data_IF_859994970232
#
_entry.id   IF_859994970232
#
_cell.length_a   1.000
_cell.length_b   1.000
_cell.length_c   1.000
_cell.angle_alpha   90.00
_cell.angle_beta   90.00
_cell.angle_gamma   90.00
#
_symmetry.space_group_name_H-M   'P 1'
#
loop_
_entity.id
_entity.type
_entity.pdbx_description
1 polymer ?
#
# COMPACT_ATOMS: atom_id res chain seq x y z
N UNK A 1 -19.61 16.54 -29.80
CA UNK A 1 -19.54 17.42 -28.96
C UNK A 1 -20.47 17.48 -27.57
N UNK A 2 -21.50 16.18 -27.94
CA UNK A 2 -22.16 16.09 -26.81
C UNK A 2 -21.39 15.23 -25.56
N UNK A 3 -20.31 14.59 -25.51
CA UNK A 3 -19.46 14.38 -24.64
C UNK A 3 -19.45 14.11 -23.53
N UNK A 4 -19.49 15.90 -23.15
CA UNK A 4 -18.73 17.05 -22.14
C UNK A 4 -19.88 17.81 -21.64
N UNK A 5 -21.28 17.78 -22.00
CA UNK A 5 -22.31 18.51 -21.57
C UNK A 5 -22.06 18.79 -19.95
N UNK A 6 -22.18 17.05 -19.48
CA UNK A 6 -22.19 17.06 -17.98
C UNK A 6 -21.47 18.08 -16.96
N UNK A 7 -20.08 18.63 -17.91
CA UNK A 7 -19.44 19.61 -17.12
C UNK A 7 -19.92 20.86 -16.55
N UNK A 8 -21.17 21.55 -17.46
CA UNK A 8 -21.51 22.41 -17.37
C UNK A 8 -22.77 22.50 -16.73
N UNK A 9 -23.15 21.47 -16.30
CA UNK A 9 -24.70 21.05 -15.31
C UNK A 9 -23.93 21.20 -13.76
N UNK A 10 -22.75 20.48 -13.81
CA UNK A 10 -22.17 20.08 -12.19
C UNK A 10 -21.07 20.91 -12.11
N UNK A 11 -20.97 21.93 -12.39
CA UNK A 11 -19.46 23.10 -12.19
C UNK A 11 -19.44 23.62 -10.78
N UNK A 12 -20.60 22.82 -10.30
CA UNK A 12 -20.34 23.11 -8.52
C UNK A 12 -19.84 22.10 -7.65
N UNK A 13 -20.65 20.78 -8.30
CA UNK A 13 -20.13 19.50 -7.88
C UNK A 13 -19.01 19.13 -8.27
N UNK A 14 -18.16 18.75 -7.39
CA UNK A 14 -16.89 17.47 -7.43
C UNK A 14 -17.50 16.32 -7.88
N UNK A 15 -17.57 15.27 -9.00
CA UNK A 15 -17.26 14.74 -9.44
C UNK A 15 -16.43 13.75 -9.25
N UNK A 16 -16.44 12.55 -8.45
CA UNK A 16 -15.46 11.70 -8.45
C UNK A 16 -16.12 10.25 -8.98
N UNK A 17 -15.08 9.69 -10.13
CA UNK A 17 -15.29 8.58 -10.99
C UNK A 17 -16.96 8.26 -11.79
N UNK A 18 -16.86 9.55 -11.68
CA UNK A 18 -18.62 9.85 -13.03
C UNK A 18 -20.13 9.65 -11.87
N UNK A 19 -19.71 9.72 -10.79
CA UNK A 19 -20.97 9.30 -10.12
C UNK A 19 -21.32 10.49 -9.17
N UNK A 20 -22.76 11.47 -8.88
CA UNK A 20 -22.88 12.44 -8.12
C UNK A 20 -22.76 12.15 -6.73
N UNK A 21 -22.53 11.72 -5.53
CA UNK A 21 -22.68 12.01 -4.51
C UNK A 21 -23.19 10.42 -4.01
N UNK A 22 -23.31 8.82 -4.98
CA UNK A 22 -23.42 7.92 -4.76
C UNK A 22 -22.06 6.95 -5.20
N UNK A 23 -21.57 5.97 -4.10
CA UNK A 23 -20.46 5.50 -4.36
C UNK A 23 -21.07 3.75 -4.68
N UNK A 24 -22.31 3.90 -5.10
CA UNK A 24 -23.08 2.57 -5.47
C UNK A 24 -22.28 1.36 -5.77
N UNK A 25 -21.90 1.96 -6.98
CA UNK A 25 -20.93 0.80 -7.78
C UNK A 25 -19.34 0.18 -7.24
N UNK A 26 -19.11 1.36 -6.34
CA UNK A 26 -18.16 1.49 -5.73
C UNK A 26 -17.57 0.83 -4.20
N UNK A 27 -19.04 0.38 -3.68
CA UNK A 27 -18.90 -0.28 -2.31
C UNK A 27 -18.54 -1.70 -2.15
N UNK A 28 -18.92 -2.46 -3.76
CA UNK A 28 -18.82 -3.58 -3.93
C UNK A 28 -17.01 -3.63 -4.00
N UNK A 29 -16.53 -2.72 -4.86
CA UNK A 29 -15.03 -2.99 -5.06
C UNK A 29 -14.03 -2.53 -3.96
N UNK A 30 -14.37 -1.80 -2.97
CA UNK A 30 -14.58 -1.42 -1.63
C UNK A 30 -14.55 -2.35 -0.71
N UNK A 31 -15.45 -3.14 -0.78
CA UNK A 31 -15.83 -4.60 0.28
C UNK A 31 -14.46 -5.50 0.18
N UNK A 32 -15.06 -5.84 -1.65
CA UNK A 32 -13.63 -7.25 -2.18
C UNK A 32 -12.15 -6.67 -1.83
N UNK A 33 -11.65 -4.98 -1.78
CA UNK A 33 -10.49 -4.97 -1.49
C UNK A 33 -10.47 -4.77 0.03
N UNK A 34 -10.96 -4.62 0.93
CA UNK A 34 -10.95 -4.80 2.21
C UNK A 34 -11.20 -6.42 2.86
N UNK A 35 -11.91 -7.21 1.91
CA UNK A 35 -11.35 -8.68 2.13
C UNK A 35 -10.32 -8.84 1.89
N UNK A 36 -9.95 -9.00 0.67
CA UNK A 36 -8.71 -9.16 0.06
C UNK A 36 -7.44 -8.44 1.05
N UNK A 37 -7.73 -7.76 1.26
CA UNK A 37 -6.33 -7.11 2.19
C UNK A 37 -6.94 -7.93 3.62
N UNK A 38 -7.29 -8.26 4.19
CA UNK A 38 -7.61 -8.93 5.64
C UNK A 38 -7.11 -10.21 5.57
N UNK A 39 -7.33 -11.02 4.26
CA UNK A 39 -6.72 -12.28 3.89
C UNK A 39 -5.52 -12.16 3.64
N UNK A 40 -5.06 -11.51 2.65
CA UNK A 40 -4.07 -11.12 2.12
C UNK A 40 -2.34 -10.99 3.46
N UNK A 41 -2.71 -10.07 4.10
CA UNK A 41 -2.43 -9.47 5.34
C UNK A 41 -1.31 -10.20 6.06
N UNK A 42 -2.18 -10.85 7.17
CA UNK A 42 -2.21 -12.13 8.09
C UNK A 42 -0.98 -12.90 7.35
N UNK A 43 -1.50 -13.67 6.10
CA UNK A 43 -0.34 -14.22 5.55
C UNK A 43 0.85 -14.33 5.36
N UNK A 44 0.85 -12.35 4.68
CA UNK A 44 2.04 -12.63 4.68
C UNK A 44 2.63 -11.72 6.13
N UNK A 45 1.82 -11.67 7.20
CA UNK A 45 3.02 -11.28 8.18
C UNK A 45 3.26 -12.49 8.67
N UNK A 46 2.28 -13.64 8.52
CA UNK A 46 2.84 -14.85 8.74
C UNK A 46 4.31 -15.73 8.12
N UNK A 47 4.05 -15.29 7.24
CA UNK A 47 5.22 -15.49 5.98
C UNK A 47 6.58 -14.67 6.44
N UNK A 48 6.79 -13.55 7.13
CA UNK A 48 7.91 -12.84 7.31
C UNK A 48 7.81 -13.56 8.35
N UNK A 49 7.52 -13.30 9.88
CA UNK A 49 7.75 -13.65 11.06
C UNK A 49 8.45 -15.10 10.97
N UNK A 50 7.85 -16.01 10.25
CA UNK A 50 7.89 -17.26 10.23
C UNK A 50 9.51 -17.35 9.42
N UNK A 51 10.16 -16.72 8.71
CA UNK A 51 11.18 -16.02 7.87
C UNK A 51 12.51 -15.74 9.54
N UNK A 52 11.32 -14.78 9.91
CA UNK A 52 12.55 -14.10 10.57
C UNK A 52 12.81 -14.96 11.88
N UNK A 53 11.92 -15.90 12.58
CA UNK A 53 11.91 -16.98 13.86
C UNK A 53 13.10 -17.71 12.80
N UNK A 54 12.98 -18.48 11.65
CA UNK A 54 13.39 -19.51 11.39
C UNK A 54 14.63 -19.17 10.90
N UNK A 55 15.07 -17.69 11.02
CA UNK A 55 16.66 -17.35 10.85
C UNK A 55 17.26 -16.79 11.95
N UNK A 56 16.35 -16.49 13.06
CA UNK A 56 16.68 -16.37 14.40
C UNK A 56 17.29 -17.80 14.75
N UNK A 57 16.70 -18.78 14.75
CA UNK A 57 16.92 -19.97 15.65
C UNK A 57 17.97 -20.54 14.70
N UNK A 58 18.42 -20.54 13.64
CA UNK A 58 19.82 -20.73 12.80
C UNK A 58 20.79 -20.97 13.72
N UNK A 59 21.67 -22.12 14.54
CA UNK A 59 23.00 -22.16 15.10
C UNK A 59 24.20 -21.68 14.04
N UNK A 60 24.81 -20.23 14.24
CA UNK A 60 25.32 -20.19 13.35
C UNK A 60 26.84 -19.76 14.18
N UNK A 61 27.98 -20.13 13.71
CA UNK A 61 29.12 -19.88 14.61
C UNK A 61 29.90 -18.49 13.48
N UNK A 62 29.61 -18.90 12.09
CA UNK A 62 30.71 -17.91 11.53
C UNK A 62 29.86 -16.22 11.84
N UNK A 63 30.61 -15.11 11.82
CA UNK A 63 30.58 -13.67 11.83
C UNK A 63 29.94 -13.25 10.63
N UNK A 64 30.41 -13.87 9.23
CA UNK A 64 29.86 -13.39 8.03
C UNK A 64 28.77 -13.71 7.90
N UNK A 65 28.36 -14.98 8.20
CA UNK A 65 26.86 -15.49 8.11
C UNK A 65 25.93 -15.01 9.24
N UNK A 66 26.20 -14.54 10.50
CA UNK A 66 25.41 -13.90 10.90
C UNK A 66 25.21 -12.09 10.53
N UNK A 67 26.18 -11.60 9.79
CA UNK A 67 26.04 -10.33 9.22
C UNK A 67 24.88 -10.69 8.25
N UNK A 68 25.09 -11.90 7.51
CA UNK A 68 24.03 -12.01 5.88
C UNK A 68 22.86 -12.08 6.84
N UNK A 69 22.56 -12.85 7.97
CA UNK A 69 21.08 -12.54 8.11
C UNK A 69 20.83 -11.50 8.83
N UNK A 70 21.58 -10.86 9.24
CA UNK A 70 20.76 -9.25 9.54
C UNK A 70 20.43 -8.55 8.92
N UNK A 71 21.06 -8.55 7.48
CA UNK A 71 20.65 -7.96 6.68
C UNK A 71 19.73 -8.55 5.38
N UNK A 72 19.61 -10.01 5.63
CA UNK A 72 18.48 -10.35 5.06
C UNK A 72 17.14 -10.03 5.67
N UNK A 73 17.03 -10.21 7.03
CA UNK A 73 15.83 -9.69 7.87
C UNK A 73 16.05 -7.95 8.04
N UNK A 74 17.14 -6.86 7.59
CA UNK A 74 16.59 -6.03 7.80
C UNK A 74 15.99 -5.63 6.44
N UNK A 75 16.38 -5.91 5.12
CA UNK A 75 15.82 -5.86 4.14
C UNK A 75 14.13 -6.34 4.04
N UNK A 76 13.88 -7.71 4.49
CA UNK A 76 12.52 -7.96 4.48
C UNK A 76 11.99 -6.77 5.62
N UNK A 77 11.97 -7.05 6.52
CA UNK A 77 11.25 -5.32 7.47
C UNK A 77 11.03 -4.60 6.29
N UNK A 78 12.36 -3.73 5.92
CA UNK A 78 12.39 -2.46 5.25
C UNK A 78 10.82 -2.50 4.00
N UNK A 79 11.36 -3.62 3.53
CA UNK A 79 10.21 -3.87 2.04
C UNK A 79 8.47 -4.13 2.55
N UNK A 80 8.62 -4.83 3.63
CA UNK A 80 6.92 -4.80 4.55
C UNK A 80 6.56 -3.65 4.85
N UNK A 81 7.78 -2.89 5.27
CA UNK A 81 7.27 -1.38 6.05
C UNK A 81 7.34 -0.54 4.85
N UNK A 82 7.54 -0.42 3.45
CA UNK A 82 7.44 0.27 2.16
C UNK A 82 5.91 -0.30 1.81
N UNK A 83 5.64 -1.48 1.55
CA UNK A 83 4.39 -2.12 1.26
C UNK A 83 3.38 -1.57 2.31
N UNK A 84 3.30 -1.73 3.27
CA UNK A 84 2.53 -1.23 4.41
C UNK A 84 2.19 0.14 4.34
N UNK A 85 2.98 1.52 4.29
CA UNK A 85 2.86 2.62 4.02
C UNK A 85 2.79 2.78 2.86
N UNK A 86 2.99 2.60 1.65
CA UNK A 86 2.85 3.40 0.48
C UNK A 86 1.63 2.56 -0.26
N UNK A 87 0.87 1.35 0.08
CA UNK A 87 0.52 0.82 -0.59
C UNK A 87 -1.12 0.38 0.08
N UNK A 88 -0.84 -0.69 1.56
CA UNK A 88 -1.66 -1.28 2.21
C UNK A 88 -2.73 -0.26 3.03
N UNK A 89 -2.45 0.36 3.77
CA UNK A 89 -2.69 1.86 4.39
C UNK A 89 -3.66 2.35 3.64
N UNK A 90 -2.57 3.22 2.62
CA UNK A 90 -3.27 4.14 1.91
C UNK A 90 -4.78 3.64 1.36
N UNK A 91 -4.67 2.68 0.51
CA UNK A 91 -5.94 1.50 0.00
C UNK A 91 -6.82 1.53 1.05
N UNK A 92 -6.45 0.53 2.30
CA UNK A 92 -7.59 0.43 3.11
C UNK A 92 -8.12 1.60 3.74
N UNK A 93 -7.54 2.92 3.88
CA UNK A 93 -8.49 4.04 3.96
C UNK A 93 -8.72 4.53 2.98
N UNK A 94 -8.59 4.88 1.35
CA UNK A 94 -9.65 4.62 0.73
C UNK A 94 -10.99 4.04 0.46
N UNK A 95 -10.78 2.31 0.89
CA UNK A 95 -11.65 1.67 0.57
C UNK A 95 -12.69 1.76 2.22
N UNK A 96 -11.97 2.41 3.57
CA UNK A 96 -13.02 2.60 4.26
C UNK A 96 -13.96 3.81 3.75
N UNK A 97 -13.31 4.93 3.41
CA UNK A 97 -13.74 6.31 3.13
C UNK A 97 -14.75 6.15 2.49
N UNK A 98 -14.42 5.33 1.41
CA UNK A 98 -15.57 5.33 0.31
C UNK A 98 -16.83 3.80 0.40
N UNK A 99 -16.57 3.21 1.26
CA UNK A 99 -17.55 1.89 1.76
C UNK A 99 -18.35 2.92 2.71
N UNK A 100 -17.68 3.80 3.91
CA UNK A 100 -19.00 3.92 5.05
C UNK A 100 -19.12 5.79 4.29
N UNK A 101 -19.31 6.26 3.22
CA UNK A 101 -19.40 7.03 2.83
C UNK A 101 -19.45 8.69 3.67
N UNK A 102 -18.28 8.66 4.19
CA UNK A 102 -17.43 9.61 5.57
C UNK A 102 -18.76 10.69 5.10
N UNK A 103 -19.78 10.87 5.60
CA UNK A 103 -21.11 12.21 5.36
C UNK A 103 -20.08 13.28 5.80
N UNK A 104 -19.26 13.18 6.87
CA UNK A 104 -18.52 14.44 6.80
C UNK A 104 -17.10 14.77 6.80
N UNK A 105 -16.82 14.16 5.43
CA UNK A 105 -15.68 14.25 4.80
C UNK A 105 -16.16 15.19 3.53
N UNK A 106 -15.96 16.54 3.49
CA UNK A 106 -16.40 17.54 2.49
C UNK A 106 -15.25 16.68 1.07
N UNK A 107 -16.21 16.86 -0.01
CA UNK A 107 -15.80 16.77 -1.18
C UNK A 107 -14.71 17.04 -1.90
N UNK A 108 -14.22 18.05 -1.81
CA UNK A 108 -12.55 18.46 -1.94
C UNK A 108 -11.27 17.47 -1.16
N UNK A 109 -11.90 17.50 -0.37
CA UNK A 109 -11.05 16.46 0.80
C UNK A 109 -11.07 14.92 0.32
N UNK A 110 -11.71 14.63 -0.12
CA UNK A 110 -12.07 12.99 -1.08
C UNK A 110 -11.25 13.19 -1.87
N UNK A 111 -11.38 13.84 -3.00
CA UNK A 111 -9.89 14.29 -4.01
C UNK A 111 -8.90 14.33 -3.63
N UNK A 112 -8.74 15.16 -2.75
CA UNK A 112 -7.18 15.30 -2.41
C UNK A 112 -6.40 14.20 -1.42
N UNK A 113 -7.22 13.25 -1.08
CA UNK A 113 -6.78 12.23 -0.47
C UNK A 113 -7.28 11.35 -1.71
N UNK A 114 -7.70 11.16 -2.38
CA UNK A 114 -7.81 9.76 -3.32
C UNK A 114 -6.84 10.36 -4.73
N UNK A 115 -6.42 11.89 -4.99
CA UNK A 115 -5.14 11.85 -5.53
C UNK A 115 -3.56 11.84 -4.91
N UNK A 116 -3.91 12.14 -3.66
CA UNK A 116 -2.69 11.53 -2.78
C UNK A 116 -2.25 9.93 -2.82
N UNK A 117 -3.28 9.57 -2.74
CA UNK A 117 -3.14 7.88 -2.53
C UNK A 117 -2.80 6.92 -3.78
N UNK A 118 -2.99 7.91 -5.14
CA UNK A 118 -2.82 7.57 -6.31
C UNK A 118 -1.59 7.81 -6.46
N UNK A 119 -0.60 8.62 -5.95
CA UNK A 119 0.59 9.14 -5.36
C UNK A 119 1.56 8.47 -4.85
N UNK A 120 0.43 8.06 -3.87
CA UNK A 120 1.74 7.25 -3.13
C UNK A 120 1.65 5.56 -3.28
N UNK A 121 1.15 5.53 -4.54
CA UNK A 121 0.75 3.99 -5.22
C UNK A 121 2.07 3.42 -6.40
N UNK A 122 2.05 5.23 -7.11
CA UNK A 122 3.25 5.39 -8.04
C UNK A 122 4.73 5.75 -7.09
N UNK A 123 4.84 5.78 -6.06
CA UNK A 123 5.67 5.42 -4.88
C UNK A 123 6.15 4.62 -4.82
N UNK A 124 5.25 4.17 -4.43
CA UNK A 124 5.59 2.31 -3.91
C UNK A 124 6.46 1.64 -4.77
N UNK A 125 6.41 1.72 -5.85
CA UNK A 125 7.37 0.72 -6.73
C UNK A 125 8.74 1.39 -6.65
N UNK A 126 8.81 2.68 -6.52
CA UNK A 126 9.96 3.35 -6.40
C UNK A 126 10.84 3.29 -5.39
N UNK A 127 10.24 3.08 -3.63
CA UNK A 127 10.64 2.79 -2.97
C UNK A 127 10.95 1.64 -2.55
N UNK A 128 10.24 0.61 -2.87
CA UNK A 128 10.58 -1.14 -3.08
C UNK A 128 12.04 -1.13 -4.30
N UNK A 129 12.41 -0.29 -5.00
CA UNK A 129 13.43 -0.83 -5.56
C UNK A 129 14.39 0.06 -5.24
N UNK A 130 14.15 1.14 -4.66
CA UNK A 130 15.27 2.03 -3.62
C UNK A 130 16.13 0.55 -2.24
N UNK A 131 14.86 0.15 -1.73
CA UNK A 131 15.50 -0.27 -0.60
C UNK A 131 15.73 -1.82 -1.05
N UNK A 132 15.78 -2.40 -2.40
CA UNK A 132 16.54 -3.22 -3.20
C UNK A 132 18.39 -3.27 -3.59
N UNK A 133 18.24 -1.96 -4.32
CA UNK A 133 19.13 -1.64 -4.63
C UNK A 133 20.52 -1.18 -3.04
N UNK A 134 19.74 -0.65 -2.33
CA UNK A 134 20.44 -0.24 -1.14
C UNK A 134 21.10 -1.77 -0.84
N UNK A 135 19.92 -2.66 -0.70
CA UNK A 135 20.25 -4.13 0.10
C UNK A 135 21.38 -4.64 -0.51
N UNK A 136 21.08 -4.80 -2.22
CA UNK A 136 22.09 -5.44 -3.39
C UNK A 136 23.33 -4.72 -2.99
N UNK A 137 23.93 -3.49 -2.31
CA UNK A 137 25.31 -2.79 -2.37
C UNK A 137 25.48 -3.87 -1.19
N UNK A 138 24.80 -3.63 -0.38
CA UNK A 138 25.56 -4.23 0.60
C UNK A 138 26.17 -6.00 1.04
N UNK A 139 24.86 -6.99 0.14
CA UNK A 139 25.43 -8.34 -0.18
C UNK A 139 27.12 -8.77 0.02
N UNK A 140 27.43 -7.41 -1.77
CA UNK A 140 28.62 -7.89 -1.79
C UNK A 140 30.11 -7.81 -0.70
N UNK A 141 29.38 -6.80 0.33
CA UNK A 141 30.32 -6.45 1.33
C UNK A 141 30.70 -7.82 2.78
N UNK A 142 29.68 -8.81 2.07
CA UNK A 142 29.80 -9.82 3.32
C UNK A 142 30.00 -10.94 2.73
N UNK A 143 30.80 -10.94 1.66
CA UNK A 143 31.42 -12.36 0.95
C UNK A 143 33.03 -12.17 1.83
#
# INVERSE_FOLDING_TARGET
RDELSWIHEYATSVMVYGDIGNCGTYKYEAFVIIFSIAFCAPIRAFFIVSTIQFLKNQALVASKTMRLKRLIISSLVKQNVCVSIFYIYPLLFNAIASHFQLSFLPNYLLVATRSGIAFLYMVNSLAQFIVVITSNRQFPNVR
#
